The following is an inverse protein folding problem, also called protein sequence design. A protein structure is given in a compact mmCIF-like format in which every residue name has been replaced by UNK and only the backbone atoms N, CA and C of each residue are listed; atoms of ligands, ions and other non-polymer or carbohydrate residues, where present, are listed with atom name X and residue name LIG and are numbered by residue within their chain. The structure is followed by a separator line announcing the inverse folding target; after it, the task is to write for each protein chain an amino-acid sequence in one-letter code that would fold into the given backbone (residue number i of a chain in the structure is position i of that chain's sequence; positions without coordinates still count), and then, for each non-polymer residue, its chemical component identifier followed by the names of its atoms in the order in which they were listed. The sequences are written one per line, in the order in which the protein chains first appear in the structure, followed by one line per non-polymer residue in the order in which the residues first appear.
data_IF_455992821280
#
_entry.id   IF_455992821280
#
_cell.length_a   1.000
_cell.length_b   1.000
_cell.length_c   1.000
_cell.angle_alpha   90.00
_cell.angle_beta   90.00
_cell.angle_gamma   90.00
#
_symmetry.space_group_name_H-M   'P 1'
#
loop_
_entity.id
_entity.type
_entity.pdbx_description
1 polymer ?
#
# COMPACT_ATOMS: atom_id res chain seq x y z
N UNK A 1 -17.65 -1.29 -0.97
CA UNK A 1 -16.34 -0.64 -0.81
C UNK A 1 -15.26 -1.88 -0.79
N UNK A 2 -14.28 -2.00 -1.70
CA UNK A 2 -12.90 -2.42 -1.64
C UNK A 2 -11.90 -2.00 -0.76
N UNK A 3 -11.04 -2.84 -0.13
CA UNK A 3 -9.67 -2.85 0.68
C UNK A 3 -8.54 -3.22 -0.75
N UNK A 4 -7.86 -2.83 -1.17
CA UNK A 4 -6.49 -2.97 -1.63
C UNK A 4 -5.23 -3.18 -1.21
N UNK A 5 -4.36 -4.50 -0.75
CA UNK A 5 -3.17 -4.19 -0.38
C UNK A 5 -1.91 -4.46 -0.70
N UNK A 6 -0.96 -3.97 -0.89
CA UNK A 6 0.06 -4.66 -1.52
C UNK A 6 1.50 -4.86 -0.36
N UNK A 7 1.45 -5.79 0.45
CA UNK A 7 2.40 -6.51 1.46
C UNK A 7 3.74 -5.95 0.75
N UNK A 8 4.76 -5.46 1.02
CA UNK A 8 6.08 -5.15 -0.07
C UNK A 8 7.25 -5.32 1.49
N UNK A 9 7.93 -6.15 0.93
CA UNK A 9 9.37 -6.75 1.84
C UNK A 9 10.63 -5.61 1.39
N UNK A 10 11.05 -4.77 2.51
CA UNK A 10 12.29 -3.78 2.08
C UNK A 10 12.88 -4.07 2.23
N UNK A 11 14.03 -4.34 1.74
CA UNK A 11 15.41 -4.84 2.49
C UNK A 11 16.09 -4.05 3.67
N UNK A 12 16.86 -4.60 4.28
CA UNK A 12 17.08 -3.63 5.51
C UNK A 12 18.48 -2.37 4.70
N UNK A 13 18.06 -1.59 5.78
CA UNK A 13 18.79 -0.23 4.89
C UNK A 13 18.15 0.65 4.12
N UNK A 14 17.16 0.35 3.42
CA UNK A 14 16.44 0.81 2.21
C UNK A 14 15.02 1.60 2.72
N UNK A 15 14.79 1.42 4.49
CA UNK A 15 13.97 1.67 4.80
C UNK A 15 13.26 3.36 4.26
N UNK A 16 14.24 4.11 4.59
CA UNK A 16 14.47 5.79 4.38
C UNK A 16 13.99 5.87 2.92
N UNK A 17 14.77 4.96 1.92
CA UNK A 17 14.61 5.57 0.70
C UNK A 17 13.26 5.11 -0.24
N UNK A 18 12.75 3.93 0.71
CA UNK A 18 11.37 3.39 0.27
C UNK A 18 10.42 4.70 0.58
N UNK A 19 10.55 5.11 1.54
CA UNK A 19 10.03 6.02 2.16
C UNK A 19 9.42 7.49 1.46
N UNK A 20 10.27 7.72 0.88
CA UNK A 20 10.89 8.88 0.55
C UNK A 20 10.00 8.98 -0.74
N UNK A 21 10.38 7.91 -1.67
CA UNK A 21 9.23 7.31 -2.99
C UNK A 21 7.82 7.61 -2.60
N UNK A 22 7.07 7.40 -1.47
CA UNK A 22 6.20 7.81 -1.49
C UNK A 22 5.68 8.95 -1.07
N UNK A 23 6.95 9.78 -0.46
CA UNK A 23 6.43 10.99 -0.07
C UNK A 23 6.57 11.67 -1.79
N UNK A 24 7.23 11.46 -2.72
CA UNK A 24 7.55 12.50 -3.98
C UNK A 24 7.32 11.61 -5.06
N UNK A 25 5.60 10.63 -4.41
CA UNK A 25 4.75 10.08 -5.64
C UNK A 25 4.45 11.28 -6.90
N UNK A 26 3.59 10.66 -7.63
CA UNK A 26 3.39 11.70 -8.74
C UNK A 26 1.87 11.90 -8.56
N UNK A 27 0.89 11.36 -6.86
CA UNK A 27 -0.50 12.41 -6.85
C UNK A 27 -1.55 12.05 -8.15
N UNK A 28 -0.97 10.94 -8.91
CA UNK A 28 -2.57 10.80 -9.50
C UNK A 28 -3.12 10.55 -9.17
N UNK A 29 -2.78 9.26 -8.40
CA UNK A 29 -4.34 8.35 -7.69
C UNK A 29 -5.45 8.78 -6.95
N UNK A 30 -5.41 9.86 -6.81
CA UNK A 30 -6.06 10.91 -5.81
C UNK A 30 -7.58 11.27 -6.81
N UNK A 31 -7.24 11.47 -8.34
CA UNK A 31 -7.99 12.34 -9.06
C UNK A 31 -9.01 10.86 -9.75
N UNK A 32 -8.46 9.70 -9.57
CA UNK A 32 -9.73 8.98 -10.21
C UNK A 32 -10.64 7.96 -9.80
N UNK A 33 -11.52 7.96 -10.76
CA UNK A 33 -13.02 7.69 -9.67
C UNK A 33 -12.81 6.97 -8.92
N UNK A 34 -13.55 6.78 -8.19
CA UNK A 34 -14.34 5.46 -7.03
C UNK A 34 -13.03 5.57 -6.09
N UNK A 35 -11.69 6.34 -6.08
CA UNK A 35 -10.85 6.39 -5.28
C UNK A 35 -11.06 6.90 -4.09
N UNK A 36 -10.71 6.66 -2.93
CA UNK A 36 -11.51 6.54 -1.88
C UNK A 36 -10.47 7.69 -0.98
N UNK A 37 -9.54 6.53 -0.61
CA UNK A 37 -8.05 7.42 0.21
C UNK A 37 -6.98 5.97 0.07
N UNK A 38 -6.00 6.61 0.74
CA UNK A 38 -4.46 6.05 0.53
C UNK A 38 -3.97 5.85 1.94
N UNK A 39 -2.94 4.72 1.99
CA UNK A 39 -2.39 4.68 3.40
C UNK A 39 -1.15 3.96 3.28
N UNK A 40 0.17 4.27 3.94
CA UNK A 40 1.06 3.77 3.55
C UNK A 40 1.38 3.10 5.19
N UNK A 41 1.55 1.75 5.45
CA UNK A 41 1.91 1.56 6.96
C UNK A 41 3.39 0.93 6.83
N UNK A 42 4.24 1.13 7.73
CA UNK A 42 5.10 1.19 7.86
C UNK A 42 5.43 -0.25 9.28
N UNK A 43 6.34 -1.21 8.79
CA UNK A 43 5.95 -2.22 9.50
C UNK A 43 6.72 -1.80 11.32
N UNK A 44 6.51 -2.47 12.33
CA UNK A 44 6.27 -2.05 13.55
C UNK A 44 6.54 -3.54 14.13
N UNK A 45 8.08 -3.98 15.40
CA UNK A 45 8.09 -4.84 15.95
C UNK A 45 6.99 -4.54 17.24
N UNK A 46 6.29 -5.69 17.31
CA UNK A 46 5.18 -6.01 18.07
C UNK A 46 5.74 -6.42 19.17
N UNK A 47 4.85 -6.58 20.44
CA UNK A 47 5.25 -6.73 21.97
C UNK A 47 3.80 -6.52 22.52
N UNK A 48 3.01 -7.96 22.87
CA UNK A 48 1.92 -8.28 23.18
C UNK A 48 1.64 -8.95 24.46
N UNK A 49 1.37 -8.39 25.62
CA UNK A 49 1.86 -8.86 27.06
C UNK A 49 2.97 -9.83 26.85
N UNK A 50 4.21 -8.90 26.74
CA UNK A 50 5.47 -9.05 27.07
C UNK A 50 5.75 -10.42 25.94
N UNK A 51 5.28 -10.54 24.78
CA UNK A 51 5.94 -11.63 23.62
C UNK A 51 6.21 -10.93 22.68
N UNK A 52 6.68 -11.21 21.69
CA UNK A 52 7.19 -10.66 20.24
C UNK A 52 5.97 -10.37 19.35
N UNK A 53 4.64 -10.29 19.30
CA UNK A 53 3.89 -10.67 18.61
C UNK A 53 3.36 -9.76 18.34
N UNK A 54 2.45 -9.02 17.25
CA UNK A 54 1.54 -8.36 17.15
C UNK A 54 2.32 -7.28 16.31
N UNK A 55 3.62 -7.73 15.71
CA UNK A 55 4.31 -6.83 14.53
C UNK A 55 4.20 -7.63 13.46
N UNK A 56 5.19 -6.38 12.53
CA UNK A 56 4.81 -6.73 11.10
C UNK A 56 6.59 -6.69 10.52
N UNK A 57 6.60 -7.59 9.58
CA UNK A 57 7.87 -7.33 8.45
C UNK A 57 7.42 -6.62 7.46
N UNK A 58 6.58 -6.39 7.05
CA UNK A 58 6.01 -5.57 5.38
C UNK A 58 5.47 -4.43 5.99
N UNK A 59 5.91 -3.39 4.59
CA UNK A 59 5.24 -2.54 4.53
C UNK A 59 3.88 -2.72 3.83
N UNK A 60 3.37 -2.36 4.08
CA UNK A 60 1.86 -2.34 3.23
C UNK A 60 1.18 -1.05 2.97
N UNK A 61 0.65 -1.22 0.99
CA UNK A 61 0.00 0.17 0.54
C UNK A 61 -1.10 -0.49 0.49
N UNK A 62 -2.24 0.43 1.32
CA UNK A 62 -3.85 0.39 1.19
C UNK A 62 -4.11 1.59 0.29
N UNK A 63 -4.90 0.60 -0.64
CA UNK A 63 -6.03 1.70 -1.19
C UNK A 63 -7.40 1.51 -1.29
N UNK A 64 -8.37 2.14 -0.98
CA UNK A 64 -9.55 2.08 -1.01
C UNK A 64 -10.54 2.61 -2.14
N UNK A 65 -11.43 1.54 -2.64
CA UNK A 65 -12.39 2.07 -3.64
C UNK A 65 -13.25 1.93 -3.15
N UNK A 66 -14.73 2.60 -4.09
CA UNK A 66 -15.83 2.13 -4.02
C UNK A 66 -16.19 1.34 -4.56
N UNK A 67 -15.49 0.23 -5.89
CA UNK A 67 -15.77 -0.77 -6.69
C UNK A 67 -14.58 -1.17 -6.83
N UNK A 68 -14.44 -2.82 -7.14
CA UNK A 68 -13.17 -3.43 -7.78
C UNK A 68 -13.05 -2.96 -8.95
N UNK A 69 -14.42 -2.97 -9.95
CA UNK A 69 -14.02 -1.84 -11.18
C UNK A 69 -13.40 -0.76 -11.09
N UNK A 70 -13.32 0.50 -9.70
CA UNK A 70 -13.17 1.49 -10.15
C UNK A 70 -11.39 1.12 -10.37
N UNK A 71 -10.76 0.19 -8.82
CA UNK A 71 -9.49 -0.36 -9.68
C UNK A 71 -8.71 -0.55 -10.13
N UNK A 72 -9.60 -1.58 -10.92
CA UNK A 72 -8.76 -2.14 -12.36
C UNK A 72 -8.84 -1.42 -13.45
N UNK A 73 -10.06 -0.10 -13.48
CA UNK A 73 -10.10 0.72 -14.34
C UNK A 73 -8.41 1.71 -14.21
N UNK A 74 -8.24 1.85 -12.97
CA UNK A 74 -7.23 2.58 -12.07
C UNK A 74 -5.83 1.88 -13.24
N UNK A 75 -5.97 -0.02 -13.01
CA UNK A 75 -4.67 0.09 -13.61
C UNK A 75 -4.48 -0.27 -14.53
N UNK A 76 -5.22 -0.04 -15.07
CA UNK A 76 -5.96 -0.11 -16.92
C UNK A 76 -5.17 1.60 -17.51
N UNK A 77 -5.26 2.20 -16.99
CA UNK A 77 -5.32 3.98 -16.97
C UNK A 77 -3.63 4.63 -17.43
N UNK A 78 -3.82 5.23 -17.93
CA UNK A 78 -2.48 6.10 -18.21
C UNK A 78 -1.47 6.89 -17.30
N UNK A 79 -2.65 7.20 -16.15
CA UNK A 79 -2.40 7.82 -14.98
C UNK A 79 -1.49 6.81 -14.12
N UNK A 80 -2.04 5.61 -14.44
CA UNK A 80 -1.33 4.09 -13.50
C UNK A 80 0.37 4.27 -14.03
N UNK A 81 0.47 3.92 -15.47
CA UNK A 81 1.35 3.91 -15.68
C UNK A 81 3.00 5.20 -15.59
N UNK A 82 1.64 6.10 -15.67
CA UNK A 82 2.51 7.29 -15.34
C UNK A 82 3.44 7.61 -14.14
N UNK A 83 2.02 7.14 -12.98
CA UNK A 83 2.77 6.61 -11.54
C UNK A 83 3.62 5.45 -11.61
N UNK A 84 3.61 4.30 -12.04
CA UNK A 84 4.40 3.73 -11.80
C UNK A 84 5.96 3.71 -12.47
N UNK A 85 6.52 4.73 -13.40
CA UNK A 85 6.87 4.77 -14.81
C UNK A 85 8.70 5.02 -13.97
N UNK A 86 8.93 5.21 -12.62
CA UNK A 86 9.66 5.33 -11.66
C UNK A 86 10.06 4.04 -11.13
N UNK A 87 10.67 3.32 -11.63
CA UNK A 87 10.87 2.45 -10.95
C UNK A 87 11.94 1.83 -10.08
N UNK A 88 11.91 1.44 -8.68
CA UNK A 88 13.02 1.39 -7.82
C UNK A 88 13.98 0.30 -8.19
N UNK A 89 15.13 0.47 -7.35
CA UNK A 89 15.88 -0.59 -8.00
C UNK A 89 15.80 -1.92 -7.29
N UNK A 90 15.97 -2.91 -7.72
CA UNK A 90 15.45 -4.37 -7.10
C UNK A 90 15.93 -4.72 -5.86
N UNK A 91 17.63 -4.19 -5.63
CA UNK A 91 17.89 -4.29 -4.08
C UNK A 91 17.40 -3.66 -3.10
N UNK A 92 16.18 -2.77 -3.06
CA UNK A 92 15.43 -2.15 -2.50
C UNK A 92 14.47 -3.25 -1.21
N UNK A 93 14.48 -4.70 -2.68
CA UNK A 93 12.94 -5.60 -2.12
C UNK A 93 14.35 -6.77 -2.07
N UNK A 94 13.31 -7.13 -0.56
CA UNK A 94 13.75 -8.68 -0.25
C UNK A 94 13.13 -9.58 -0.18
N UNK A 95 11.94 -9.74 -1.39
CA UNK A 95 11.04 -10.47 -1.68
C UNK A 95 10.33 -10.04 -2.39
N UNK A 96 9.39 -11.17 -2.75
CA UNK A 96 8.25 -10.57 -3.74
C UNK A 96 7.15 -10.00 -2.64
N UNK A 97 6.36 -8.91 -3.60
CA UNK A 97 5.17 -8.61 -3.15
C UNK A 97 4.01 -9.60 -2.98
N UNK A 98 3.04 -9.43 -1.89
CA UNK A 98 1.87 -10.23 -1.82
C UNK A 98 0.70 -8.97 -1.91
N UNK A 99 -0.03 -9.30 -2.95
CA UNK A 99 -0.95 -8.05 -3.42
C UNK A 99 -2.26 -8.85 -2.54
N UNK A 100 -2.72 -8.31 -2.18
CA UNK A 100 -4.81 -9.16 -1.97
C UNK A 100 -5.83 -8.31 -1.92
N UNK A 101 -6.59 -8.29 -2.61
CA UNK A 101 -8.22 -7.64 -2.40
C UNK A 101 -9.13 -8.31 -1.48
N UNK A 102 -9.79 -6.72 -0.72
CA UNK A 102 -11.04 -7.52 0.11
C UNK A 102 -12.16 -6.70 0.15
N UNK A 103 -13.19 -7.34 0.80
CA UNK A 103 -14.23 -6.34 0.41
C UNK A 103 -14.58 -5.93 2.18
N UNK A 104 -14.91 -4.83 2.26
CA UNK A 104 -15.23 -4.53 3.92
C UNK A 104 -16.69 -4.63 4.05
N UNK A 105 -16.83 -5.25 4.82
CA UNK A 105 -18.10 -5.84 4.91
C UNK A 105 -19.03 -5.25 6.01
N UNK A 106 -17.99 -4.61 7.14
CA UNK A 106 -18.75 -3.46 8.24
C UNK A 106 -17.19 -2.39 8.68
N UNK A 107 -18.12 -1.48 8.65
CA UNK A 107 -17.31 -0.38 8.92
C UNK A 107 -17.71 0.59 10.53
N UNK A 108 -17.00 0.90 11.53
CA UNK A 108 -17.30 1.31 13.08
C UNK A 108 -16.60 1.80 13.18
N UNK A 109 -16.87 3.05 13.28
CA UNK A 109 -16.41 4.52 13.60
C UNK A 109 -16.34 4.78 15.25
N UNK A 110 -15.73 5.34 15.48
CA UNK A 110 -15.39 5.78 17.00
C UNK A 110 -16.28 6.79 17.20
N UNK A 111 -17.28 6.96 18.10
CA UNK A 111 -18.45 7.78 18.76
C UNK A 111 -17.71 9.07 19.05
#
# INVERSE_FOLDING_TARGET
MIVVSNRIQVAEGYEQEFEKRFENRARLVEHHPGFVRLEILRPRKGSLHGNEQGGSLYYVVLTYWRTAEDFVKWTESDSFREAHSNRPPREMFSGPNVFEMHEIIQLVEAK
#
